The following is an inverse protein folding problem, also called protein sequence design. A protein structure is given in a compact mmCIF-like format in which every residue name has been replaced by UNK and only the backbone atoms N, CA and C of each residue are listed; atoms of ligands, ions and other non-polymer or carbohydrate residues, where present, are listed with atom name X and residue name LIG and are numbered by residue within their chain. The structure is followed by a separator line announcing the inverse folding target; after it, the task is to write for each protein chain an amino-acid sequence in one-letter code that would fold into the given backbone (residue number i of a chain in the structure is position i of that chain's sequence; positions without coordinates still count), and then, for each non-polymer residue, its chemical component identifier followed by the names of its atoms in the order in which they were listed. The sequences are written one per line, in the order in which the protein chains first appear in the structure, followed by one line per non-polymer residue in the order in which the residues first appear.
data_IF_248289898499
#
_entry.id   IF_248289898499
#
_cell.length_a   1.000
_cell.length_b   1.000
_cell.length_c   1.000
_cell.angle_alpha   90.00
_cell.angle_beta   90.00
_cell.angle_gamma   90.00
#
_symmetry.space_group_name_H-M   'P 1'
#
loop_
_entity.id
_entity.type
_entity.pdbx_description
1 polymer ?
#
# COMPACT_ATOMS: atom_id res chain seq x y z
N UNK A 1 23.40 64.64 -6.63
CA UNK A 1 22.26 65.72 -6.44
C UNK A 1 20.95 65.09 -7.52
N UNK A 2 19.56 65.68 -7.04
CA UNK A 2 18.95 64.87 -5.97
C UNK A 2 17.63 64.76 -5.80
N UNK A 3 16.78 63.34 -5.67
CA UNK A 3 15.57 63.34 -4.82
C UNK A 3 14.41 62.40 -6.19
N UNK A 4 13.38 62.01 -5.52
CA UNK A 4 12.53 61.38 -4.17
C UNK A 4 11.85 60.44 -4.44
N UNK A 5 12.23 59.86 -3.02
CA UNK A 5 11.46 59.18 -2.46
C UNK A 5 9.43 59.08 -2.31
N UNK A 6 8.90 57.84 -2.55
CA UNK A 6 7.83 58.04 -1.99
C UNK A 6 7.52 56.51 -1.44
N UNK A 7 7.42 56.81 0.12
CA UNK A 7 7.00 56.16 0.99
C UNK A 7 5.59 56.22 1.00
N UNK A 8 4.50 55.26 0.81
CA UNK A 8 2.94 55.53 1.23
C UNK A 8 2.89 54.56 2.85
N UNK A 9 2.56 55.46 3.67
CA UNK A 9 2.03 55.59 4.69
C UNK A 9 0.71 55.42 5.48
N UNK A 10 -0.14 54.12 5.49
CA UNK A 10 -1.53 54.20 5.47
C UNK A 10 -1.52 54.02 7.54
N UNK A 11 -1.93 55.04 8.13
CA UNK A 11 -2.38 54.45 9.36
C UNK A 11 -3.93 54.46 9.65
N UNK A 12 -4.37 53.55 10.22
CA UNK A 12 -5.53 53.52 10.70
C UNK A 12 -5.49 53.50 12.07
N UNK A 13 -6.49 54.19 13.04
CA UNK A 13 -5.87 54.20 14.49
C UNK A 13 -7.69 53.65 14.98
N UNK A 14 -7.62 52.89 15.43
CA UNK A 14 -8.93 53.12 16.97
C UNK A 14 -10.17 53.56 16.69
N UNK A 15 -10.43 52.33 17.03
CA UNK A 15 -12.60 52.39 17.55
C UNK A 15 -12.01 51.68 18.60
N UNK A 16 -12.40 51.53 19.91
CA UNK A 16 -12.43 50.75 20.83
C UNK A 16 -13.82 51.58 21.96
N UNK A 17 -14.44 50.37 22.98
CA UNK A 17 -15.51 49.97 23.73
C UNK A 17 -16.88 50.00 23.15
N UNK A 18 -18.34 48.69 23.91
CA UNK A 18 -17.88 48.37 25.36
C UNK A 18 -18.47 46.62 25.02
N UNK A 19 -17.73 46.24 26.44
CA UNK A 19 -18.86 45.32 26.92
C UNK A 19 -20.17 45.08 26.73
N UNK A 20 -21.03 43.68 26.65
CA UNK A 20 -21.44 43.07 28.09
C UNK A 20 -21.67 41.35 28.36
N UNK A 21 -21.77 40.80 29.28
CA UNK A 21 -22.27 39.55 29.45
C UNK A 21 -23.10 39.11 29.13
N UNK A 22 -22.57 37.67 28.49
CA UNK A 22 -23.38 36.30 29.26
C UNK A 22 -22.45 35.12 29.16
N UNK A 23 -22.46 34.57 30.94
CA UNK A 23 -22.60 33.05 31.13
C UNK A 23 -23.98 32.35 30.97
N UNK A 24 -23.25 31.47 30.17
CA UNK A 24 -24.38 30.42 30.63
C UNK A 24 -24.03 28.78 30.34
N UNK A 25 -24.07 27.98 31.23
CA UNK A 25 -23.40 26.74 31.25
C UNK A 25 -24.01 26.14 30.15
N UNK A 26 -23.24 24.95 29.44
CA UNK A 26 -23.41 23.51 28.70
C UNK A 26 -23.12 22.93 28.87
N UNK A 27 -23.48 21.73 29.58
CA UNK A 27 -23.42 19.97 29.62
C UNK A 27 -22.33 19.54 28.30
N UNK A 28 -21.43 19.05 28.91
CA UNK A 28 -21.05 17.87 28.00
C UNK A 28 -21.30 17.05 27.93
N UNK A 29 -22.49 16.83 26.94
CA UNK A 29 -22.94 15.34 26.60
C UNK A 29 -22.16 14.78 25.78
N UNK A 30 -21.42 13.64 24.96
CA UNK A 30 -21.21 12.81 23.79
C UNK A 30 -21.74 12.49 23.36
N UNK A 31 -21.36 12.38 22.04
CA UNK A 31 -21.57 12.47 20.62
C UNK A 31 -22.21 10.83 20.93
N UNK A 32 -23.15 9.96 21.25
CA UNK A 32 -23.72 9.16 21.20
C UNK A 32 -23.76 8.62 19.10
N UNK A 33 -22.22 7.80 18.91
CA UNK A 33 -21.97 7.80 17.24
C UNK A 33 -23.74 6.67 16.91
N UNK A 34 -24.89 7.62 16.40
CA UNK A 34 -25.73 6.52 16.11
C UNK A 34 -25.06 5.81 14.44
N UNK A 35 -25.53 4.99 14.53
CA UNK A 35 -24.99 3.41 13.61
C UNK A 35 -26.05 4.13 12.19
N UNK A 36 -25.63 5.14 11.01
CA UNK A 36 -26.46 5.29 10.34
C UNK A 36 -26.90 3.77 9.70
N UNK A 37 -27.84 3.60 9.26
CA UNK A 37 -28.10 2.62 8.13
C UNK A 37 -27.66 2.54 7.15
N UNK A 38 -27.00 1.29 6.56
CA UNK A 38 -26.46 1.42 5.12
C UNK A 38 -27.38 1.72 4.07
N UNK A 39 -26.63 2.57 3.41
CA UNK A 39 -27.07 3.12 2.33
C UNK A 39 -27.01 1.81 1.05
N UNK A 40 -28.11 1.44 0.52
CA UNK A 40 -27.53 0.44 -0.24
C UNK A 40 -27.23 0.97 -1.58
N UNK A 41 -25.94 0.49 -1.74
CA UNK A 41 -24.83 1.05 -2.85
C UNK A 41 -25.74 -0.33 -4.29
N UNK A 42 -26.48 0.58 -5.33
CA UNK A 42 -26.84 0.42 -6.34
C UNK A 42 -25.82 -0.70 -7.28
N UNK A 43 -25.80 -1.74 -7.12
CA UNK A 43 -24.34 -2.49 -8.16
C UNK A 43 -24.56 -2.16 -9.30
N UNK A 44 -23.71 -2.23 -10.15
CA UNK A 44 -23.22 -1.21 -11.28
C UNK A 44 -24.02 -2.70 -12.01
N UNK A 45 -25.12 -2.63 -13.33
CA UNK A 45 -24.82 -3.31 -13.74
C UNK A 45 -24.63 -4.75 -14.30
N UNK A 46 -24.21 -5.52 -14.28
CA UNK A 46 -23.97 -6.92 -14.59
C UNK A 46 -23.53 -7.27 -16.25
N UNK A 47 -24.26 -6.33 -16.97
CA UNK A 47 -24.36 -6.69 -18.47
C UNK A 47 -23.16 -5.68 -18.68
N UNK A 48 -22.58 -4.84 -18.12
CA UNK A 48 -21.58 -3.86 -18.67
C UNK A 48 -20.44 -4.26 -18.62
N UNK A 49 -19.97 -5.26 -17.26
CA UNK A 49 -18.87 -6.11 -16.91
C UNK A 49 -18.69 -7.59 -18.38
N UNK A 50 -19.45 -8.00 -19.14
CA UNK A 50 -19.60 -8.72 -19.92
C UNK A 50 -19.20 -8.13 -21.21
N UNK A 51 -19.38 -6.93 -21.45
CA UNK A 51 -18.98 -6.09 -22.72
C UNK A 51 -17.31 -5.87 -22.66
N UNK A 52 -16.96 -6.07 -22.39
CA UNK A 52 -15.43 -5.92 -21.90
C UNK A 52 -14.49 -6.98 -21.72
N UNK A 53 -14.67 -7.70 -22.77
CA UNK A 53 -14.24 -9.09 -22.88
C UNK A 53 -14.01 -9.60 -24.32
N UNK A 54 -14.32 -8.76 -25.34
CA UNK A 54 -13.76 -8.94 -26.45
C UNK A 54 -12.96 -7.87 -27.31
N UNK A 55 -11.68 -8.41 -27.31
CA UNK A 55 -10.70 -8.01 -28.09
C UNK A 55 -9.14 -8.78 -27.71
N UNK A 56 -8.39 -9.48 -28.55
CA UNK A 56 -7.06 -9.76 -28.69
C UNK A 56 -6.51 -9.81 -29.82
N UNK A 57 -5.31 -9.13 -29.58
CA UNK A 57 -4.30 -9.24 -30.54
C UNK A 57 -2.81 -9.69 -29.98
N UNK A 58 -2.44 -10.70 -30.38
CA UNK A 58 -0.54 -11.11 -29.92
C UNK A 58 0.61 -10.13 -30.30
N UNK A 59 0.93 -10.25 -29.05
CA UNK A 59 2.18 -9.75 -29.02
C UNK A 59 3.18 -10.66 -28.18
N UNK A 60 4.11 -11.35 -29.07
CA UNK A 60 5.29 -11.98 -28.55
C UNK A 60 6.59 -11.42 -27.78
N UNK A 61 7.21 -11.61 -26.70
CA UNK A 61 7.86 -11.00 -26.38
C UNK A 61 9.35 -12.01 -26.06
N UNK A 62 10.43 -11.01 -26.48
CA UNK A 62 11.69 -12.19 -26.02
C UNK A 62 12.36 -11.78 -24.32
N UNK A 63 12.68 -13.03 -24.46
CA UNK A 63 13.80 -13.34 -22.78
C UNK A 63 14.68 -12.68 -22.87
N UNK A 64 15.18 -11.73 -22.09
CA UNK A 64 16.71 -11.21 -21.86
C UNK A 64 16.98 -12.01 -20.24
N UNK A 65 18.40 -12.29 -20.41
CA UNK A 65 18.48 -13.19 -19.49
C UNK A 65 19.82 -12.61 -18.64
N UNK A 66 18.65 -12.84 -17.09
CA UNK A 66 19.33 -11.62 -15.93
C UNK A 66 20.09 -13.16 -15.41
N UNK A 67 21.82 -12.43 -14.87
CA UNK A 67 22.46 -13.15 -14.30
C UNK A 67 22.50 -12.66 -12.49
N UNK A 68 22.73 -13.87 -12.35
CA UNK A 68 22.53 -13.40 -10.91
C UNK A 68 24.06 -14.44 -10.19
N UNK A 69 24.94 -13.54 -9.26
CA UNK A 69 25.62 -13.82 -8.73
C UNK A 69 25.36 -13.94 -7.15
N UNK A 70 25.35 -15.79 -7.19
CA UNK A 70 25.23 -16.52 -6.21
C UNK A 70 26.41 -16.39 -5.28
N UNK A 71 25.56 -16.00 -3.78
CA UNK A 71 26.55 -16.22 -2.63
C UNK A 71 25.36 -16.95 -1.33
N UNK A 72 25.79 -18.09 -1.16
CA UNK A 72 25.12 -19.06 -0.37
C UNK A 72 25.66 -19.20 0.98
N UNK A 73 24.94 -18.21 2.13
CA UNK A 73 25.60 -17.98 3.50
C UNK A 73 23.93 -18.39 4.27
N UNK A 74 23.78 -19.51 4.97
CA UNK A 74 22.90 -19.88 5.83
C UNK A 74 23.56 -19.94 7.46
N UNK A 75 23.49 -18.95 8.26
CA UNK A 75 23.60 -18.71 9.72
C UNK A 75 22.20 -18.52 10.32
N UNK A 76 21.42 -19.69 10.83
CA UNK A 76 20.19 -19.39 11.63
C UNK A 76 20.44 -18.92 12.79
N UNK A 77 20.54 -17.68 12.91
CA UNK A 77 20.38 -16.69 14.13
C UNK A 77 18.64 -16.90 15.25
N UNK A 78 18.68 -17.85 15.52
CA UNK A 78 17.21 -18.16 16.51
C UNK A 78 17.50 -16.51 17.38
N UNK A 79 16.29 -15.27 17.24
CA UNK A 79 16.42 -14.74 18.24
C UNK A 79 15.66 -15.21 19.27
N UNK A 80 16.02 -15.32 19.98
CA UNK A 80 15.55 -15.24 21.89
C UNK A 80 15.62 -13.80 22.31
N UNK A 81 14.70 -13.35 21.92
CA UNK A 81 14.91 -11.54 23.08
C UNK A 81 14.79 -11.88 24.55
N UNK A 82 15.66 -12.14 25.17
CA UNK A 82 16.03 -11.77 26.78
C UNK A 82 15.89 -10.41 27.26
N UNK A 83 14.05 -10.16 27.53
CA UNK A 83 13.35 -9.04 27.95
C UNK A 83 13.38 -9.98 29.25
N UNK A 84 14.01 -9.71 30.40
CA UNK A 84 14.42 -10.10 31.68
C UNK A 84 13.33 -8.79 32.63
N UNK A 85 12.20 -8.68 32.38
CA UNK A 85 11.44 -7.83 33.47
C UNK A 85 10.28 -8.65 34.11
N UNK A 86 10.50 -9.00 35.44
CA UNK A 86 9.95 -9.67 36.65
C UNK A 86 8.73 -9.04 36.43
N UNK A 87 7.65 -9.87 35.93
CA UNK A 87 6.28 -8.25 36.52
C UNK A 87 5.40 -10.19 36.08
N UNK A 88 4.13 -10.33 36.55
CA UNK A 88 3.65 -11.50 37.65
C UNK A 88 3.08 -12.34 36.56
N UNK A 89 3.25 -13.88 36.76
CA UNK A 89 2.87 -14.81 36.43
C UNK A 89 2.07 -14.69 35.64
N UNK A 90 2.54 -14.64 33.92
CA UNK A 90 1.46 -14.68 32.82
C UNK A 90 1.62 -16.17 32.33
N UNK A 91 -0.10 -16.29 33.36
CA UNK A 91 -0.97 -17.20 32.60
C UNK A 91 -0.87 -17.15 31.05
N UNK A 92 -0.33 -17.61 30.35
CA UNK A 92 -0.01 -17.99 28.77
C UNK A 92 -1.49 -17.98 28.38
N UNK A 93 -1.95 -17.03 27.91
CA UNK A 93 -3.30 -17.01 27.29
C UNK A 93 -3.04 -17.29 25.65
N UNK A 94 -2.86 -19.12 25.64
CA UNK A 94 -2.73 -19.72 24.23
C UNK A 94 -4.31 -19.62 23.48
N UNK A 95 -4.72 -18.31 23.43
CA UNK A 95 -5.96 -18.11 22.47
C UNK A 95 -5.52 -18.67 21.28
N UNK A 96 -6.20 -19.69 20.72
CA UNK A 96 -5.77 -19.91 19.67
C UNK A 96 -6.57 -18.73 18.52
N UNK A 97 -5.58 -17.45 17.75
CA UNK A 97 -6.19 -16.90 16.77
C UNK A 97 -6.96 -17.22 15.95
N UNK A 98 -7.59 -17.05 15.48
CA UNK A 98 -9.14 -17.27 14.44
C UNK A 98 -8.56 -17.10 13.23
N UNK A 99 -7.90 -18.07 12.08
CA UNK A 99 -7.68 -17.34 10.74
C UNK A 99 -8.71 -16.76 10.52
N UNK A 100 -8.69 -15.42 9.95
CA UNK A 100 -8.92 -14.48 9.50
C UNK A 100 -9.89 -15.42 7.88
N UNK A 101 -10.78 -15.10 7.48
CA UNK A 101 -11.29 -15.37 6.31
C UNK A 101 -10.73 -14.77 5.16
N UNK A 102 -10.47 -15.38 4.17
CA UNK A 102 -9.89 -14.65 2.91
C UNK A 102 -10.70 -15.32 1.63
N UNK A 103 -10.45 -14.65 0.59
CA UNK A 103 -10.73 -15.19 -1.04
C UNK A 103 -9.80 -14.59 -1.80
N UNK A 104 -9.84 -14.85 -2.96
CA UNK A 104 -9.55 -14.96 -4.52
C UNK A 104 -10.77 -14.82 -5.55
N UNK A 105 -10.63 -13.92 -6.56
CA UNK A 105 -11.05 -14.52 -7.93
C UNK A 105 -11.15 -15.75 -8.13
N UNK A 106 -11.48 -16.43 -8.62
CA UNK A 106 -11.73 -17.85 -9.65
C UNK A 106 -11.22 -16.72 -11.32
N UNK A 107 -9.87 -17.47 -11.38
CA UNK A 107 -9.35 -16.64 -12.68
C UNK A 107 -9.45 -18.00 -13.68
N UNK A 108 -10.30 -17.37 -14.99
CA UNK A 108 -10.29 -18.87 -15.93
C UNK A 108 -9.26 -19.05 -16.29
N UNK A 109 -8.63 -20.30 -16.47
CA UNK A 109 -7.49 -21.12 -17.34
C UNK A 109 -6.91 -20.22 -18.12
N UNK A 110 -8.04 -19.83 -19.21
CA UNK A 110 -7.51 -18.95 -20.31
C UNK A 110 -8.11 -17.67 -20.20
N UNK A 111 -7.97 -17.20 -18.99
CA UNK A 111 -7.93 -15.82 -18.93
C UNK A 111 -6.48 -14.79 -19.05
N UNK A 112 -6.44 -14.04 -19.87
CA UNK A 112 -5.18 -13.52 -20.16
C UNK A 112 -5.03 -12.68 -19.23
N UNK A 113 -4.26 -12.23 -18.17
CA UNK A 113 -3.96 -11.21 -17.19
C UNK A 113 -3.85 -9.68 -18.37
N UNK A 114 -4.67 -8.98 -18.14
CA UNK A 114 -4.80 -7.51 -18.57
C UNK A 114 -3.46 -6.66 -18.20
N UNK A 115 -2.65 -5.67 -19.13
CA UNK A 115 -1.56 -5.38 -19.26
C UNK A 115 -1.64 -4.06 -17.93
N UNK A 116 -1.16 -3.10 -16.85
CA UNK A 116 -0.90 -2.10 -16.30
C UNK A 116 -2.03 -1.02 -16.99
N UNK A 117 -1.26 -0.82 -18.19
CA UNK A 117 -1.77 -0.03 -19.21
C UNK A 117 -3.09 -0.27 -19.90
N UNK A 118 -3.19 -1.48 -20.50
CA UNK A 118 -4.86 -1.82 -20.81
C UNK A 118 -5.76 -1.47 -20.15
N UNK A 119 -5.58 -2.20 -18.39
CA UNK A 119 -6.33 -1.73 -17.17
C UNK A 119 -6.63 -0.10 -16.72
N UNK A 120 -5.65 0.22 -16.88
CA UNK A 120 -5.70 2.21 -16.36
C UNK A 120 -6.45 2.37 -17.28
N UNK A 121 -6.48 1.98 -19.01
CA UNK A 121 -6.90 2.61 -19.88
C UNK A 121 -8.13 3.04 -19.89
N UNK A 122 -9.13 1.27 -19.61
CA UNK A 122 -10.45 0.96 -19.90
C UNK A 122 -10.83 1.70 -18.04
N UNK A 123 -10.36 1.75 -17.29
CA UNK A 123 -10.55 2.43 -15.70
C UNK A 123 -11.16 3.48 -16.24
N UNK A 124 -9.84 4.77 -17.11
CA UNK A 124 -9.97 5.81 -17.15
C UNK A 124 -11.28 6.27 -17.87
N UNK A 125 -11.69 5.50 -18.83
CA UNK A 125 -12.93 5.54 -19.65
C UNK A 125 -13.89 5.46 -19.05
N UNK A 126 -13.93 4.20 -18.29
CA UNK A 126 -15.36 4.23 -17.40
C UNK A 126 -15.61 5.57 -16.24
N UNK A 127 -13.92 5.95 -15.76
CA UNK A 127 -13.93 7.32 -14.99
C UNK A 127 -14.98 8.28 -15.42
N UNK A 128 -14.19 8.82 -16.61
CA UNK A 128 -14.64 9.59 -17.60
C UNK A 128 -16.02 9.75 -17.89
N UNK A 129 -16.55 8.50 -18.39
CA UNK A 129 -18.33 7.81 -18.59
C UNK A 129 -19.24 8.47 -17.64
N UNK A 130 -18.40 8.38 -16.01
CA UNK A 130 -19.39 8.67 -14.67
C UNK A 130 -19.18 10.08 -14.51
N UNK A 131 -18.20 11.05 -15.33
CA UNK A 131 -17.77 12.55 -14.77
C UNK A 131 -17.21 12.50 -13.51
N UNK A 132 -16.04 11.55 -13.25
CA UNK A 132 -15.43 11.40 -12.58
C UNK A 132 -13.96 11.99 -12.69
N UNK A 133 -13.56 12.98 -12.07
CA UNK A 133 -12.35 13.65 -12.56
C UNK A 133 -10.75 12.97 -12.18
N UNK A 134 -10.04 13.00 -12.95
CA UNK A 134 -8.80 12.26 -12.66
C UNK A 134 -7.57 12.71 -12.12
N UNK A 135 -7.33 12.78 -10.83
CA UNK A 135 -6.53 13.57 -9.95
C UNK A 135 -5.10 14.19 -11.26
N UNK A 136 -4.54 13.23 -11.86
CA UNK A 136 -3.17 13.42 -12.98
C UNK A 136 -3.28 14.52 -13.93
N UNK A 137 -4.92 14.36 -14.24
CA UNK A 137 -5.16 15.52 -15.77
C UNK A 137 -5.10 17.01 -15.30
N UNK A 138 -5.09 17.16 -13.98
CA UNK A 138 -4.85 18.48 -13.28
C UNK A 138 -3.82 18.50 -12.19
N UNK A 139 -2.75 18.14 -12.56
CA UNK A 139 -1.87 18.48 -11.70
C UNK A 139 -1.84 18.39 -10.07
N UNK A 140 -3.34 17.52 -9.63
CA UNK A 140 -3.65 17.31 -8.35
C UNK A 140 -2.67 16.60 -7.91
N UNK A 141 -1.82 16.56 -6.38
CA UNK A 141 -1.58 15.77 -5.95
C UNK A 141 -2.59 14.37 -5.40
N UNK A 142 -2.44 13.09 -5.32
CA UNK A 142 -2.99 12.16 -5.35
C UNK A 142 -3.91 11.51 -3.70
N UNK A 143 -4.79 12.16 -3.77
CA UNK A 143 -5.50 11.75 -2.68
C UNK A 143 -4.99 10.93 -1.70
N UNK A 144 -5.02 11.34 -0.17
CA UNK A 144 -4.31 10.43 0.81
C UNK A 144 -5.68 9.87 1.76
N UNK A 145 -5.15 8.15 2.13
CA UNK A 145 -4.07 7.90 2.29
C UNK A 145 -3.96 7.55 1.72
N UNK A 146 -2.44 7.34 0.51
CA UNK A 146 -2.17 6.71 -0.55
C UNK A 146 -1.78 4.80 0.04
N UNK A 147 -2.13 3.83 -0.58
CA UNK A 147 -1.86 2.85 -0.18
C UNK A 147 -1.78 1.68 -0.83
N UNK A 148 -0.09 0.55 -0.86
CA UNK A 148 0.37 0.15 -1.44
C UNK A 148 0.09 -1.49 -1.39
N UNK A 149 -1.14 -1.76 -1.84
CA UNK A 149 -1.67 -3.49 -2.01
C UNK A 149 -0.18 -4.33 -2.51
N UNK A 150 0.45 -3.71 -2.80
CA UNK A 150 1.42 -4.87 -4.04
C UNK A 150 1.95 -5.81 -2.39
N UNK A 151 2.04 -6.98 -2.80
CA UNK A 151 2.64 -8.14 -2.35
C UNK A 151 4.07 -7.65 -2.08
N UNK A 152 4.86 -8.24 -0.84
CA UNK A 152 6.37 -8.65 -0.74
C UNK A 152 6.94 -9.22 -1.91
N UNK A 153 7.89 -8.44 -2.66
CA UNK A 153 8.98 -8.33 -3.69
C UNK A 153 8.17 -7.80 -4.99
N UNK A 154 7.42 -7.24 -5.07
CA UNK A 154 6.62 -6.53 -5.82
C UNK A 154 6.91 -5.06 -6.11
N UNK A 155 8.26 -4.26 -5.81
CA UNK A 155 9.25 -3.47 -5.45
C UNK A 155 8.29 -2.19 -4.57
N UNK A 156 7.63 -2.95 -2.74
CA UNK A 156 7.09 -2.06 -2.52
C UNK A 156 8.32 -1.16 -1.66
N UNK A 157 9.54 -1.31 -1.24
CA UNK A 157 10.75 -0.71 -1.19
C UNK A 157 10.79 0.77 -2.17
N UNK A 158 11.10 0.41 -3.22
CA UNK A 158 11.83 1.08 -4.78
C UNK A 158 10.12 2.10 -4.44
N UNK A 159 9.06 1.64 -4.40
CA UNK A 159 8.02 2.78 -4.26
C UNK A 159 7.80 3.59 -3.33
N UNK A 160 8.32 2.75 -1.38
CA UNK A 160 8.50 4.03 -0.54
C UNK A 160 9.25 5.06 -1.34
N UNK A 161 10.63 4.88 -1.41
CA UNK A 161 11.73 5.64 -1.80
C UNK A 161 11.38 6.64 -3.18
N UNK A 162 10.63 6.57 -4.05
CA UNK A 162 9.73 7.26 -5.21
C UNK A 162 9.27 7.98 -4.30
N UNK A 163 8.05 8.03 -3.33
CA UNK A 163 7.35 8.70 -2.83
C UNK A 163 8.13 9.53 -1.85
N UNK A 164 9.38 8.85 -0.99
CA UNK A 164 9.82 10.16 -0.24
C UNK A 164 10.73 10.78 -1.00
N UNK A 165 11.19 10.32 -2.14
CA UNK A 165 12.25 11.65 -3.10
C UNK A 165 11.50 12.47 -3.62
N UNK A 166 10.26 12.12 -4.07
CA UNK A 166 8.61 13.45 -4.10
C UNK A 166 8.56 14.19 -3.02
N UNK A 167 9.22 14.27 -1.81
CA UNK A 167 8.24 15.32 -0.54
C UNK A 167 7.60 14.07 0.09
N UNK A 168 6.55 13.02 0.07
CA UNK A 168 5.73 12.31 0.43
C UNK A 168 6.30 11.70 1.79
N UNK A 169 5.71 11.61 2.80
CA UNK A 169 5.79 10.74 3.86
C UNK A 169 5.94 9.70 3.71
N UNK A 170 6.55 8.52 3.80
CA UNK A 170 6.17 7.44 3.27
C UNK A 170 6.64 6.64 4.09
N UNK A 171 6.39 5.43 4.55
CA UNK A 171 6.24 3.67 5.21
C UNK A 171 6.45 2.81 4.65
N UNK A 172 7.95 1.55 5.19
CA UNK A 172 7.32 0.64 4.50
C UNK A 172 7.60 -0.37 5.42
N UNK A 173 7.25 -1.20 5.48
CA UNK A 173 6.56 -2.50 6.54
C UNK A 173 6.44 -1.84 7.91
N UNK A 174 6.99 -1.09 8.21
CA UNK A 174 7.20 -0.53 9.35
C UNK A 174 6.72 0.90 9.58
N UNK A 175 6.59 1.70 10.81
CA UNK A 175 6.18 2.80 10.97
C UNK A 175 7.92 3.30 10.91
N UNK A 176 7.90 4.46 10.36
CA UNK A 176 9.64 4.76 10.85
C UNK A 176 9.93 5.00 11.91
N UNK A 177 11.00 4.97 12.77
CA UNK A 177 11.43 4.86 14.01
C UNK A 177 10.40 4.31 15.08
N UNK A 178 9.98 3.30 14.20
CA UNK A 178 9.18 2.56 15.49
C UNK A 178 9.33 0.67 15.14
N UNK A 179 9.22 0.10 16.06
CA UNK A 179 8.61 -1.22 16.02
C UNK A 179 7.58 -2.01 16.00
N UNK A 180 6.46 -1.46 15.49
CA UNK A 180 5.44 -1.17 15.12
C UNK A 180 5.54 -1.34 13.56
N UNK A 181 4.83 -2.57 12.73
CA UNK A 181 4.11 -2.81 11.47
C UNK A 181 3.09 -2.36 11.51
N UNK A 182 3.30 -1.86 10.28
CA UNK A 182 1.89 -1.58 9.53
C UNK A 182 0.36 -2.05 9.83
N UNK A 183 1.31 -3.06 9.29
CA UNK A 183 0.19 -4.57 9.03
C UNK A 183 -0.41 -4.89 10.08
N UNK A 184 0.24 -5.22 11.65
CA UNK A 184 0.38 -5.00 12.69
C UNK A 184 -0.93 -4.20 12.94
N UNK A 185 -0.51 -2.87 13.09
CA UNK A 185 -1.80 -1.75 13.36
C UNK A 185 -3.10 -2.10 12.77
N UNK A 186 -2.75 -2.41 11.02
CA UNK A 186 -4.19 -2.21 10.50
C UNK A 186 -5.23 -3.26 11.01
N UNK A 187 -4.53 -4.44 11.57
CA UNK A 187 -4.98 -5.74 11.56
C UNK A 187 -5.87 -5.54 12.72
N UNK A 188 -4.97 -5.31 14.04
CA UNK A 188 -5.75 -4.67 15.20
C UNK A 188 -6.78 -4.09 15.28
N UNK A 189 -6.88 -2.54 14.13
CA UNK A 189 -7.76 -1.75 13.91
C UNK A 189 -8.78 -2.09 13.46
N UNK A 190 -8.66 -2.99 12.33
CA UNK A 190 -9.98 -4.38 11.87
C UNK A 190 -10.36 -4.97 12.34
N UNK A 191 -9.85 -5.70 13.80
CA UNK A 191 -10.71 -6.32 14.59
C UNK A 191 -11.50 -5.74 15.54
N UNK A 192 -10.81 -4.59 15.68
CA UNK A 192 -11.60 -3.29 16.95
C UNK A 192 -12.45 -2.33 16.37
N UNK A 193 -13.28 -2.35 14.92
CA UNK A 193 -13.37 -1.50 13.91
C UNK A 193 -13.21 -0.11 14.48
N UNK A 194 -12.00 0.00 14.03
CA UNK A 194 -11.42 1.63 14.52
C UNK A 194 -10.91 1.61 12.93
N UNK A 195 -10.20 3.60 12.85
CA UNK A 195 -9.62 3.86 11.61
C UNK A 195 -8.20 2.65 11.56
N UNK A 196 -8.22 1.84 10.28
CA UNK A 196 -7.30 1.15 10.01
C UNK A 196 -5.25 1.77 10.38
N UNK A 197 -5.30 2.91 10.62
CA UNK A 197 -4.09 3.82 10.41
C UNK A 197 -3.93 4.08 12.14
N UNK A 198 -5.21 4.09 12.56
CA UNK A 198 -5.42 4.78 14.00
C UNK A 198 -3.66 4.30 14.70
N UNK A 199 -2.86 5.04 15.53
CA UNK A 199 -1.76 4.83 16.61
C UNK A 199 -0.28 4.26 15.95
N UNK A 200 -0.87 4.57 14.38
CA UNK A 200 0.38 4.26 13.09
C UNK A 200 0.65 4.88 11.98
N UNK A 201 0.22 6.01 12.66
CA UNK A 201 -0.03 7.29 11.15
C UNK A 201 0.53 8.49 11.28
N UNK A 202 1.50 8.63 12.08
CA UNK A 202 2.63 9.69 12.36
C UNK A 202 3.99 9.18 12.46
N UNK A 203 4.54 9.76 11.35
CA UNK A 203 6.06 9.79 11.63
C UNK A 203 6.89 10.57 12.79
N UNK A 204 7.59 9.66 13.84
CA UNK A 204 7.42 10.25 14.81
C UNK A 204 8.66 11.21 14.95
N UNK A 205 9.92 11.48 13.99
CA UNK A 205 10.60 12.07 14.14
C UNK A 205 10.65 13.42 13.40
N UNK A 206 9.42 13.46 12.50
CA UNK A 206 8.89 14.73 11.36
C UNK A 206 7.73 15.46 12.38
N UNK A 207 7.22 14.64 13.15
CA UNK A 207 5.67 15.12 13.53
C UNK A 207 4.54 14.89 12.41
N UNK A 208 4.56 14.35 11.29
CA UNK A 208 4.10 14.24 9.78
C UNK A 208 3.05 13.72 9.64
N UNK A 209 2.11 13.46 9.39
CA UNK A 209 1.12 12.69 9.03
C UNK A 209 1.68 11.63 8.04
N UNK A 210 1.96 9.96 7.76
CA UNK A 210 1.86 9.00 7.03
C UNK A 210 0.96 9.46 5.89
N UNK A 211 1.49 9.57 4.59
CA UNK A 211 0.92 9.81 3.50
C UNK A 211 0.96 8.51 2.49
N UNK A 212 2.05 8.18 2.48
CA UNK A 212 1.99 6.83 1.91
C UNK A 212 2.85 5.51 2.55
N UNK A 213 1.87 4.70 2.55
CA UNK A 213 2.27 3.22 2.88
C UNK A 213 1.98 1.73 1.87
N UNK A 214 3.49 1.18 2.31
CA UNK A 214 4.01 0.13 1.20
C UNK A 214 4.20 -1.45 2.27
N UNK A 215 4.10 -2.52 1.73
CA UNK A 215 3.93 -3.93 2.61
C UNK A 215 3.75 -3.92 3.76
N UNK A 216 2.13 -3.43 3.78
CA UNK A 216 1.00 -3.37 4.54
C UNK A 216 0.38 -4.80 4.90
N UNK A 217 1.24 -5.35 4.72
CA UNK A 217 1.03 -7.32 4.68
C UNK A 217 1.78 -7.90 6.08
N UNK A 218 1.37 -8.87 6.72
CA UNK A 218 1.60 -9.43 8.11
C UNK A 218 1.79 -11.25 7.43
N UNK A 219 3.22 -11.60 7.14
CA UNK A 219 3.38 -12.93 7.50
C UNK A 219 3.60 -13.70 8.53
N UNK A 220 4.88 -12.90 9.22
CA UNK A 220 4.92 -13.44 10.55
C UNK A 220 4.49 -12.35 11.44
N UNK A 221 3.39 -13.01 12.31
CA UNK A 221 2.88 -12.33 13.09
C UNK A 221 3.83 -12.00 14.36
N UNK A 222 4.26 -10.93 15.23
CA UNK A 222 5.02 -11.03 16.54
C UNK A 222 3.83 -11.94 17.15
N UNK A 223 4.79 -13.45 18.30
CA UNK A 223 3.85 -14.21 19.11
C UNK A 223 2.68 -14.93 18.69
N UNK A 224 2.49 -15.20 17.18
CA UNK A 224 2.12 -16.12 16.98
C UNK A 224 0.56 -15.68 16.23
N UNK A 225 0.40 -14.56 15.83
CA UNK A 225 -0.20 -14.18 15.55
C UNK A 225 -0.89 -14.21 14.16
N UNK A 226 -2.10 -14.77 13.66
CA UNK A 226 -2.00 -15.25 12.13
C UNK A 226 -1.47 -14.11 11.11
N UNK A 227 -1.58 -14.80 9.94
CA UNK A 227 -0.82 -14.10 8.67
C UNK A 227 -2.19 -12.78 8.45
N UNK A 228 -1.91 -11.90 8.13
CA UNK A 228 -3.02 -10.85 7.36
C UNK A 228 -2.47 -10.32 6.34
N UNK A 229 -3.54 -10.21 5.46
CA UNK A 229 -2.78 -9.12 3.88
C UNK A 229 -4.73 -8.17 3.91
N UNK A 230 -4.67 -6.83 3.71
CA UNK A 230 -5.65 -6.29 3.81
C UNK A 230 -6.98 -6.91 2.46
N UNK A 231 -5.83 -6.54 1.10
CA UNK A 231 -5.96 -7.01 0.26
C UNK A 231 -6.59 -8.59 -0.14
N UNK A 232 -5.76 -9.38 0.52
CA UNK A 232 -6.62 -10.86 0.72
C UNK A 232 -7.51 -11.32 1.52
N UNK A 233 -7.45 -10.77 2.84
CA UNK A 233 -8.41 -11.04 4.11
C UNK A 233 -9.94 -10.27 3.11
N UNK A 234 -10.72 -10.98 3.57
CA UNK A 234 -12.15 -10.80 3.64
C UNK A 234 -12.80 -9.65 4.44
N UNK A 235 -13.03 -8.09 3.15
CA UNK A 235 -13.23 -6.79 4.66
C UNK A 235 -12.48 -6.15 4.85
N UNK A 236 -11.04 -6.66 4.31
CA UNK A 236 -9.86 -5.64 4.32
C UNK A 236 -9.70 -3.89 3.81
N UNK A 237 -10.11 -4.84 2.37
CA UNK A 237 -10.14 -3.06 1.85
C UNK A 237 -11.23 -2.52 1.84
N UNK A 238 -12.25 -3.26 2.08
CA UNK A 238 -14.09 -2.21 2.22
C UNK A 238 -13.77 -1.53 3.39
N UNK A 239 -13.05 -1.85 4.55
CA UNK A 239 -12.67 -1.37 6.03
C UNK A 239 -11.78 -0.19 5.92
N UNK A 240 -10.71 -0.16 5.71
CA UNK A 240 -9.77 1.09 4.60
C UNK A 240 -11.17 1.93 3.88
N UNK A 241 -11.19 1.47 2.51
CA UNK A 241 -12.63 2.55 2.04
C UNK A 241 -13.52 2.89 2.98
N UNK A 242 -13.87 2.76 3.70
CA UNK A 242 -15.07 3.24 4.97
C UNK A 242 -14.71 4.34 5.60
N UNK A 243 -13.29 3.84 6.03
CA UNK A 243 -12.50 5.26 6.59
C UNK A 243 -11.95 6.58 5.78
N UNK A 244 -11.74 6.04 4.34
CA UNK A 244 -11.02 6.86 3.42
C UNK A 244 -11.56 6.56 2.26
N UNK A 245 -12.83 7.01 2.08
CA UNK A 245 -13.33 7.11 0.73
C UNK A 245 -12.90 7.43 -0.46
N UNK A 246 -12.13 8.47 -0.34
CA UNK A 246 -10.97 9.48 -1.51
C UNK A 246 -9.84 8.64 -1.53
N UNK A 247 -9.07 7.38 -0.72
CA UNK A 247 -8.16 7.09 -0.85
C UNK A 247 -7.35 7.05 -2.23
N UNK A 248 -6.44 6.96 -2.10
CA UNK A 248 -5.61 6.31 -3.44
C UNK A 248 -5.15 4.50 -3.35
N UNK A 249 -4.94 3.97 -4.23
CA UNK A 249 -4.59 2.53 -4.16
C UNK A 249 -3.83 2.57 -5.15
N UNK A 250 -2.55 2.34 -5.01
CA UNK A 250 -1.06 1.98 -5.75
C UNK A 250 -0.48 0.94 -6.10
N UNK A 251 -0.82 0.36 -6.96
CA UNK A 251 -0.13 -1.21 -7.75
C UNK A 251 0.49 -0.67 -8.11
N UNK A 252 2.32 -1.54 -8.66
CA UNK A 252 3.20 -1.83 -9.11
C UNK A 252 3.65 -3.89 -9.21
N UNK A 253 2.43 -3.89 -10.12
CA UNK A 253 2.47 -5.28 -9.99
C UNK A 253 4.06 -5.51 -11.18
N UNK A 254 4.09 -7.11 -11.09
CA UNK A 254 5.48 -7.45 -11.77
C UNK A 254 5.04 -8.65 -13.01
N UNK A 255 5.78 -8.70 -13.76
CA UNK A 255 5.89 -10.16 -14.39
C UNK A 255 5.53 -11.04 -13.39
N UNK A 256 4.85 -12.00 -13.32
CA UNK A 256 4.06 -12.96 -12.09
C UNK A 256 5.46 -14.03 -12.10
N UNK A 257 5.62 -14.92 -13.44
CA UNK A 257 7.01 -15.81 -13.07
C UNK A 257 8.15 -14.99 -12.47
N UNK A 258 8.57 -13.46 -12.83
CA UNK A 258 9.58 -12.40 -12.14
C UNK A 258 9.73 -12.94 -11.09
N UNK A 259 7.97 -12.64 -10.56
CA UNK A 259 7.93 -12.72 -9.09
C UNK A 259 7.72 -13.65 -8.31
N UNK A 260 7.70 -15.06 -8.82
CA UNK A 260 7.77 -16.25 -8.03
C UNK A 260 9.26 -16.43 -7.67
N UNK A 261 9.79 -16.53 -8.84
CA UNK A 261 11.45 -15.89 -8.32
C UNK A 261 12.00 -15.68 -7.57
N UNK A 262 11.70 -14.22 -7.97
CA UNK A 262 11.92 -13.32 -6.48
C UNK A 262 11.59 -13.56 -5.20
N UNK A 263 10.38 -14.16 -5.15
CA UNK A 263 9.88 -14.81 -3.78
C UNK A 263 10.30 -15.51 -3.44
N UNK A 264 10.66 -17.13 -4.32
CA UNK A 264 11.20 -18.05 -4.03
C UNK A 264 12.61 -18.13 -3.25
N UNK A 265 13.78 -17.15 -3.86
CA UNK A 265 14.79 -16.94 -3.43
C UNK A 265 14.89 -15.96 -2.20
N UNK A 266 14.46 -15.39 -1.82
CA UNK A 266 14.14 -14.32 -0.76
C UNK A 266 14.14 -15.10 0.55
N UNK A 267 15.92 -14.77 1.61
CA UNK A 267 15.71 -15.36 2.30
C UNK A 267 15.82 -16.95 2.90
N UNK A 268 16.36 -17.47 1.25
CA UNK A 268 16.08 -19.09 0.91
C UNK A 268 15.14 -19.65 0.64
N UNK A 269 13.95 -18.98 0.58
CA UNK A 269 12.89 -19.67 0.57
C UNK A 269 11.47 -19.35 1.96
N UNK A 270 12.23 -18.44 3.00
CA UNK A 270 11.33 -18.35 3.77
C UNK A 270 10.06 -17.25 3.47
N UNK A 271 10.14 -16.80 2.54
CA UNK A 271 8.88 -16.01 2.44
C UNK A 271 7.53 -17.17 2.07
N UNK A 272 8.01 -17.97 0.90
CA UNK A 272 7.09 -18.94 0.06
C UNK A 272 6.67 -20.06 1.59
N UNK A 273 7.86 -20.70 2.28
CA UNK A 273 7.32 -21.29 3.57
C UNK A 273 6.79 -20.96 4.75
N UNK A 274 6.75 -19.32 4.76
CA UNK A 274 5.87 -18.67 5.76
C UNK A 274 4.55 -18.85 5.25
N UNK A 275 4.40 -18.39 3.83
CA UNK A 275 2.66 -18.33 3.52
C UNK A 275 2.50 -19.88 3.31
N UNK A 276 2.99 -21.08 2.69
CA UNK A 276 2.57 -22.40 2.52
C UNK A 276 2.49 -22.81 4.42
N UNK A 277 3.15 -22.74 5.40
CA UNK A 277 3.11 -22.87 6.70
C UNK A 277 1.95 -22.49 7.34
N UNK A 278 2.13 -20.62 7.67
CA UNK A 278 1.37 -19.85 8.43
C UNK A 278 0.02 -18.91 7.93
N UNK A 279 0.26 -18.89 6.52
CA UNK A 279 -0.90 -18.17 6.37
C UNK A 279 -2.50 -19.37 5.68
N UNK A 280 -2.29 -19.90 5.37
CA UNK A 280 -3.24 -21.30 5.47
C UNK A 280 -3.52 -21.13 3.85
N UNK A 281 -2.80 -20.51 3.10
CA UNK A 281 -3.44 -20.22 1.48
C UNK A 281 -3.74 -21.60 0.38
N UNK A 282 -4.06 -22.96 1.87
CA UNK A 282 -4.16 -23.63 1.13
C UNK A 282 -5.33 -23.73 0.49
N UNK A 283 -5.80 -24.83 -0.76
CA UNK A 283 -6.94 -24.56 -1.13
C UNK A 283 -6.87 -24.06 -2.52
N UNK A 284 -6.56 -22.51 -2.85
CA UNK A 284 -6.65 -21.61 -3.33
C UNK A 284 -5.65 -21.83 -4.53
N UNK A 285 -4.06 -22.10 -3.95
CA UNK A 285 -3.00 -22.26 -4.49
C UNK A 285 -2.61 -23.39 -5.15
N UNK A 286 -3.70 -24.69 -5.39
CA UNK A 286 -3.64 -26.05 -5.90
C UNK A 286 -2.50 -26.59 -5.44
N UNK A 287 -0.87 -26.95 -5.38
CA UNK A 287 -0.37 -27.88 -5.24
C UNK A 287 1.29 -27.07 -4.95
N UNK A 288 1.11 -25.80 -4.88
CA UNK A 288 2.31 -24.49 -4.87
C UNK A 288 3.09 -25.05 -5.70
N UNK A 289 2.84 -25.48 -7.11
CA UNK A 289 3.79 -25.08 -8.29
C UNK A 289 3.86 -23.90 -8.66
N UNK A 290 5.31 -22.93 -9.21
CA UNK A 290 5.28 -21.98 -9.50
C UNK A 290 4.40 -21.29 -10.50
N UNK A 291 3.44 -22.12 -11.25
CA UNK A 291 2.09 -21.85 -11.95
C UNK A 291 0.73 -21.57 -11.19
N UNK A 292 0.79 -22.09 -9.67
CA UNK A 292 -0.02 -21.71 -9.08
C UNK A 292 0.48 -20.57 -8.32
N UNK A 293 1.60 -20.31 -8.03
CA UNK A 293 1.84 -19.17 -7.80
C UNK A 293 1.67 -17.87 -8.47
N UNK A 294 2.07 -17.93 -9.81
CA UNK A 294 1.75 -17.16 -10.70
C UNK A 294 0.06 -17.05 -11.05
N UNK A 295 -0.78 -18.05 -10.94
CA UNK A 295 -2.10 -17.61 -10.78
C UNK A 295 -2.74 -17.01 -9.35
N UNK A 296 -1.81 -17.40 -8.17
CA UNK A 296 -2.10 -16.63 -6.97
C UNK A 296 -2.12 -15.38 -7.55
N UNK A 297 -0.95 -14.89 -7.58
CA UNK A 297 -0.28 -13.51 -8.05
C UNK A 297 -1.35 -12.77 -8.90
N UNK A 298 -1.91 -13.00 -10.52
CA UNK A 298 -2.64 -12.65 -11.19
C UNK A 298 -4.22 -12.65 -10.36
N UNK A 299 -4.57 -13.75 -9.19
CA UNK A 299 -5.80 -13.33 -8.99
C UNK A 299 -5.97 -12.41 -7.49
N UNK A 300 -4.89 -12.44 -7.02
CA UNK A 300 -3.92 -11.29 -6.25
C UNK A 300 -4.92 -9.65 -6.81
N UNK A 301 -3.99 -9.51 -7.85
CA UNK A 301 -4.20 -8.10 -8.95
C UNK A 301 -5.29 -7.69 -9.08
N UNK A 302 -6.24 -8.64 -9.19
CA UNK A 302 -7.33 -8.74 -10.56
C UNK A 302 -8.60 -8.45 -8.92
N UNK A 303 -8.09 -9.24 -7.97
CA UNK A 303 -8.76 -8.85 -6.91
C UNK A 303 -9.12 -7.29 -6.63
N UNK A 304 -7.87 -6.52 -6.80
CA UNK A 304 -7.68 -5.55 -6.32
C UNK A 304 -8.13 -4.47 -7.60
N UNK A 305 -8.22 -4.99 -8.53
CA UNK A 305 -8.82 -4.03 -9.67
C UNK A 305 -10.32 -4.46 -9.93
N UNK A 306 -11.01 -5.69 -9.68
CA UNK A 306 -12.37 -5.46 -9.37
C UNK A 306 -12.67 -4.54 -8.35
N UNK A 307 -11.84 -4.71 -7.18
CA UNK A 307 -12.48 -3.62 -5.80
C UNK A 307 -12.40 -2.22 -6.60
N UNK A 308 -11.35 -1.66 -7.26
CA UNK A 308 -11.19 -0.51 -8.00
C UNK A 308 -12.49 0.18 -9.06
N UNK A 309 -12.89 -0.82 -9.71
CA UNK A 309 -13.78 -0.77 -10.44
C UNK A 309 -15.45 -0.50 -9.76
N UNK A 310 -15.50 -1.48 -8.98
CA UNK A 310 -16.93 -1.26 -7.92
C UNK A 310 -17.01 0.35 -6.68
N UNK A 311 -15.56 0.87 -6.97
CA UNK A 311 -15.37 1.77 -6.29
C UNK A 311 -14.71 3.22 -6.69
N UNK A 312 -15.70 3.25 -7.84
CA UNK A 312 -14.98 4.19 -8.91
C UNK A 312 -14.51 5.70 -8.28
N UNK A 313 -14.97 6.34 -6.98
CA UNK A 313 -14.53 7.42 -6.34
C UNK A 313 -12.98 7.06 -5.87
N UNK A 314 -12.37 5.80 -5.51
CA UNK A 314 -11.56 5.48 -5.00
C UNK A 314 -10.22 5.60 -5.96
N UNK A 315 -9.26 6.59 -5.72
CA UNK A 315 -8.25 7.12 -7.12
C UNK A 315 -7.27 5.35 -6.73
N UNK A 316 -7.27 5.11 -8.22
CA UNK A 316 -6.69 3.62 -8.60
C UNK A 316 -5.54 4.44 -9.65
N UNK A 317 -4.28 3.51 -9.14
CA UNK A 317 -2.89 3.47 -10.14
C UNK A 317 -2.24 2.15 -10.16
N UNK A 318 -1.63 1.82 -11.39
CA UNK A 318 -1.28 1.09 -11.56
C UNK A 318 -0.41 0.90 -12.33
N UNK A 319 0.96 1.07 -12.68
CA UNK A 319 2.63 1.15 -13.04
C UNK A 319 2.96 -0.49 -13.12
N UNK A 320 3.38 -0.76 -13.98
CA UNK A 320 3.66 -2.04 -14.22
C UNK A 320 5.46 -1.84 -13.85
N UNK A 321 6.28 -3.10 -13.09
CA UNK A 321 7.44 -2.38 -12.56
C UNK A 321 8.71 -2.40 -14.01
N UNK A 322 8.37 -3.16 -14.60
CA UNK A 322 9.39 -3.75 -15.79
C UNK A 322 9.44 -3.22 -17.14
N UNK A 323 8.51 -2.38 -17.74
CA UNK A 323 8.39 -1.90 -18.76
C UNK A 323 9.59 -0.66 -18.72
N UNK A 324 9.67 -0.49 -20.41
CA UNK A 324 10.91 1.01 -20.69
C UNK A 324 9.62 2.04 -19.83
N UNK A 325 8.75 2.67 -19.83
CA UNK A 325 7.89 3.67 -19.89
C UNK A 325 7.55 3.55 -18.49
N UNK A 326 7.97 2.83 -17.47
CA UNK A 326 7.75 2.55 -15.77
C UNK A 326 7.85 3.80 -15.84
N UNK A 327 9.14 4.54 -15.43
CA UNK A 327 9.44 5.93 -14.83
C UNK A 327 8.34 6.84 -15.37
N UNK A 328 8.64 7.29 -16.49
CA UNK A 328 7.14 8.39 -17.44
C UNK A 328 5.72 7.93 -16.61
N UNK A 329 5.14 6.58 -16.68
CA UNK A 329 3.53 6.39 -15.76
C UNK A 329 3.91 6.91 -14.71
N UNK A 330 4.93 6.27 -14.02
CA UNK A 330 4.83 6.90 -12.78
C UNK A 330 4.85 8.96 -12.37
N UNK A 331 5.82 9.00 -13.38
CA UNK A 331 5.60 10.51 -13.08
C UNK A 331 4.54 11.09 -13.76
N UNK A 332 3.53 10.76 -15.03
CA UNK A 332 2.40 11.15 -15.19
C UNK A 332 1.34 11.12 -14.11
N UNK A 333 1.23 10.19 -13.40
CA UNK A 333 0.46 9.51 -12.58
C UNK A 333 0.23 10.34 -11.14
N UNK A 334 1.55 10.51 -10.81
CA UNK A 334 2.04 10.81 -9.34
C UNK A 334 2.28 12.43 -9.56
N UNK A 335 3.18 13.01 -10.38
CA UNK A 335 3.34 14.27 -10.73
C UNK A 335 5.07 14.07 -9.94
N UNK A 336 5.48 13.05 -9.44
CA UNK A 336 7.12 13.04 -9.16
C UNK A 336 7.87 12.66 -9.98
N UNK A 337 8.98 13.16 -9.90
CA UNK A 337 9.77 13.29 -11.01
C UNK A 337 10.32 12.24 -11.73
N UNK A 338 10.77 11.63 -12.51
CA UNK A 338 11.00 10.23 -12.71
C UNK A 338 12.50 9.79 -13.06
N UNK A 339 12.96 11.18 -12.42
CA UNK A 339 14.57 10.66 -11.63
C UNK A 339 14.29 9.91 -10.48
N UNK A 340 12.83 10.25 -9.51
CA UNK A 340 13.35 9.69 -7.93
C UNK A 340 12.35 8.09 -8.08
N UNK A 341 12.88 7.39 -9.48
CA UNK A 341 12.45 6.23 -9.69
C UNK A 341 14.04 5.73 -9.40
N UNK A 342 14.22 4.46 -8.18
CA UNK A 342 15.33 4.33 -8.22
C UNK A 342 15.13 2.53 -8.12
N UNK A 343 15.78 1.48 -8.47
CA UNK A 343 16.04 0.12 -7.83
C UNK A 343 16.54 0.15 -6.25
N UNK A 344 15.73 -0.44 -5.41
CA UNK A 344 15.72 -0.74 -4.06
C UNK A 344 15.95 -1.47 -3.64
N UNK A 345 16.94 -2.03 -2.64
CA UNK A 345 16.64 -3.29 -2.31
C UNK A 345 17.49 -3.20 -0.65
N UNK A 346 16.67 -4.67 0.30
CA UNK A 346 17.55 -4.34 1.32
C UNK A 346 19.06 -5.03 1.40
N UNK A 347 19.74 -3.93 2.16
CA UNK A 347 21.53 -4.21 2.61
C UNK A 347 21.34 -5.46 3.06
N UNK A 348 22.34 -6.41 2.99
CA UNK A 348 23.10 -7.31 3.78
C UNK A 348 22.90 -6.63 4.97
N UNK A 349 21.60 -7.15 6.35
CA UNK A 349 22.10 -6.62 7.77
C UNK A 349 23.60 -6.87 8.35
N UNK A 350 24.34 -6.19 8.28
CA UNK A 350 25.70 -6.58 8.87
C UNK A 350 25.85 -6.03 10.29
N UNK A 351 24.94 -5.22 11.02
CA UNK A 351 24.99 -5.80 12.41
C UNK A 351 23.47 -5.08 13.35
N UNK A 352 23.04 -6.18 13.88
CA UNK A 352 21.72 -5.78 14.32
C UNK A 352 21.12 -4.44 15.03
N UNK A 353 22.30 -3.86 15.30
CA UNK A 353 22.31 -2.70 16.11
C UNK A 353 22.58 -1.55 15.40
N UNK A 354 22.72 -1.31 13.91
CA UNK A 354 22.48 -0.36 12.93
C UNK A 354 21.47 0.11 12.62
N UNK A 355 20.84 1.28 12.49
CA UNK A 355 19.78 1.68 11.92
C UNK A 355 19.26 1.13 10.65
N UNK A 356 18.51 0.64 10.44
CA UNK A 356 17.78 -0.43 9.30
C UNK A 356 17.82 0.48 7.83
N UNK A 357 18.14 2.19 8.50
CA UNK A 357 18.53 3.20 6.35
C UNK A 357 19.39 2.92 6.58
N UNK A 358 20.82 2.58 6.90
CA UNK A 358 22.11 2.82 6.02
C UNK A 358 22.56 1.17 5.60
N UNK A 359 21.42 0.76 5.53
CA UNK A 359 21.21 -0.75 4.88
C UNK A 359 20.73 -0.90 3.35
N UNK A 360 19.50 0.32 3.05
CA UNK A 360 19.41 0.84 1.78
C UNK A 360 20.18 0.53 0.67
N UNK A 361 20.50 0.11 -0.24
CA UNK A 361 21.04 0.94 -1.46
C UNK A 361 19.77 0.76 -2.35
N UNK A 362 20.08 1.99 -2.80
CA UNK A 362 19.04 2.29 -4.33
C UNK A 362 20.26 3.03 -5.52
N UNK A 363 19.99 2.30 -6.39
CA UNK A 363 20.42 2.36 -8.02
C UNK A 363 19.59 3.24 -8.64
N UNK A 364 19.73 4.24 -9.52
CA UNK A 364 19.31 4.85 -10.34
C UNK A 364 18.89 3.57 -10.96
N UNK A 365 17.99 3.14 -11.47
CA UNK A 365 17.13 2.44 -12.88
C UNK A 365 18.27 3.18 -13.62
N UNK A 366 19.01 2.65 -14.22
CA UNK A 366 19.85 3.54 -15.56
C UNK A 366 18.57 3.51 -16.57
N UNK A 367 18.39 4.44 -16.81
CA UNK A 367 18.11 5.03 -18.31
C UNK A 367 19.05 4.30 -19.26
N UNK A 368 18.39 3.77 -19.82
CA UNK A 368 19.25 2.56 -20.77
C UNK A 368 20.97 3.01 -21.21
N UNK A 369 21.48 2.35 -20.95
CA UNK A 369 22.83 1.74 -21.60
C UNK A 369 22.22 1.58 -22.98
#
# INVERSE_FOLDING_TARGET
MPKSQHLITIAFAAGVLLTDQFHRLASLSSPTLQRTQSTDFEFLPLELIRALNTTNHAITSDDDEYSTEEEDDTEEDEYESNDEDETPTKKSFKTKHKKFPWSLPNISPHHTPKSSKQFMSELNTIKRAHNITLPWEHSSPLPHPIVSYNLPKSATLTTKEYFACGGIVSSHTFVPFSQIRIGDCMRDNFVRGFDPFNGCNVHPKLNRTIEFYSDVGIQIGTKGRACWYNSLNDGGLEHVARYYPNMTIFMVPRNATAWVRSVSQWGGGRLFSGWKKRCGFKGSIGDYSDADWESFYHAHTEKIRQFALKNLHITYVEVELETEDSAEMMEYYTGIDRSCLQHCFPGKPKDPNVDMKTYQKCKPVNATS
#
